data_IF_332681718741
#
_entry.id   IF_332681718741
#
_cell.length_a   1.000
_cell.length_b   1.000
_cell.length_c   1.000
_cell.angle_alpha   90.00
_cell.angle_beta   90.00
_cell.angle_gamma   90.00
#
_symmetry.space_group_name_H-M   'P 1'
#
loop_
_entity.id
_entity.type
_entity.pdbx_description
1 polymer ?
#
# COMPACT_ATOMS: atom_id res chain seq x y z
N UNK A 1 -17.52 -49.38 -37.80
CA UNK A 1 -17.73 -49.96 -36.44
C UNK A 1 -16.63 -48.65 -36.07
N UNK A 2 -16.09 -47.70 -36.80
CA UNK A 2 -15.24 -46.58 -36.65
C UNK A 2 -16.02 -44.99 -36.20
N UNK A 3 -17.38 -44.96 -36.30
CA UNK A 3 -17.30 -43.88 -35.71
C UNK A 3 -18.61 -43.86 -34.24
N UNK A 4 -19.12 -44.63 -34.06
CA UNK A 4 -19.86 -45.08 -32.20
C UNK A 4 -18.89 -44.78 -31.35
N UNK A 5 -17.78 -44.78 -31.52
CA UNK A 5 -16.23 -44.68 -30.43
C UNK A 5 -16.22 -43.25 -30.26
N UNK A 6 -16.07 -42.47 -31.06
CA UNK A 6 -16.03 -41.12 -31.08
C UNK A 6 -16.67 -40.43 -30.65
N UNK A 7 -18.12 -40.66 -30.43
CA UNK A 7 -19.19 -39.90 -29.78
C UNK A 7 -19.60 -40.53 -28.14
N UNK A 8 -19.31 -41.25 -27.81
CA UNK A 8 -18.73 -41.61 -26.29
C UNK A 8 -17.83 -40.95 -25.43
N UNK A 9 -16.80 -40.34 -25.96
CA UNK A 9 -15.36 -39.51 -25.44
C UNK A 9 -15.82 -38.67 -25.57
N UNK A 10 -16.44 -37.29 -26.64
CA UNK A 10 -17.33 -36.65 -26.93
C UNK A 10 -18.46 -35.96 -25.53
N UNK A 11 -18.92 -36.96 -25.08
CA UNK A 11 -20.11 -36.64 -24.14
C UNK A 11 -19.79 -37.07 -23.15
N UNK A 12 -18.22 -37.54 -22.40
CA UNK A 12 -17.66 -37.13 -20.81
C UNK A 12 -16.75 -36.23 -21.00
N UNK A 13 -16.57 -35.91 -21.85
CA UNK A 13 -15.52 -34.64 -21.70
C UNK A 13 -16.73 -32.82 -21.81
N UNK A 14 -17.51 -32.95 -22.20
CA UNK A 14 -18.28 -32.02 -22.43
C UNK A 14 -19.43 -31.33 -20.85
N UNK A 15 -19.41 -32.71 -20.15
CA UNK A 15 -20.43 -32.29 -18.61
C UNK A 15 -19.42 -31.79 -17.27
N UNK A 16 -17.78 -31.30 -17.81
CA UNK A 16 -17.13 -30.94 -16.63
C UNK A 16 -16.30 -29.93 -17.17
N UNK A 17 -16.68 -29.29 -18.24
CA UNK A 17 -16.44 -27.53 -18.42
C UNK A 17 -17.18 -27.13 -17.51
N UNK A 18 -16.65 -26.25 -15.88
CA UNK A 18 -17.36 -25.36 -15.42
C UNK A 18 -17.11 -24.06 -16.44
N UNK A 19 -18.31 -23.27 -17.00
CA UNK A 19 -18.78 -22.09 -17.14
C UNK A 19 -17.38 -21.25 -16.94
N UNK A 20 -16.84 -20.33 -17.90
CA UNK A 20 -15.58 -19.75 -17.68
C UNK A 20 -16.00 -18.50 -16.80
N UNK A 21 -17.09 -18.22 -16.22
CA UNK A 21 -17.62 -17.26 -15.58
C UNK A 21 -18.33 -17.96 -14.28
N UNK A 22 -17.87 -18.84 -13.49
CA UNK A 22 -17.39 -19.27 -12.06
C UNK A 22 -17.27 -18.08 -11.45
N UNK A 23 -17.75 -17.52 -11.07
CA UNK A 23 -17.50 -16.36 -9.79
C UNK A 23 -17.16 -16.80 -8.48
N UNK A 24 -16.20 -17.01 -8.40
CA UNK A 24 -15.71 -17.83 -7.16
C UNK A 24 -16.90 -17.42 -5.66
N UNK A 25 -17.20 -18.60 -5.82
CA UNK A 25 -18.13 -18.88 -4.40
C UNK A 25 -17.52 -18.36 -3.09
N UNK A 26 -17.47 -17.75 -2.38
CA UNK A 26 -16.81 -17.09 -1.16
C UNK A 26 -17.67 -17.83 -0.12
N UNK A 27 -18.06 -19.10 0.33
CA UNK A 27 -18.62 -19.68 0.80
C UNK A 27 -18.50 -19.83 1.94
N UNK A 28 -17.32 -19.50 2.77
CA UNK A 28 -16.36 -18.81 3.79
C UNK A 28 -17.03 -17.66 4.33
N UNK A 29 -17.41 -16.84 3.36
CA UNK A 29 -17.93 -15.19 3.78
C UNK A 29 -16.43 -14.85 4.01
N UNK A 30 -15.40 -14.66 3.55
CA UNK A 30 -13.91 -14.59 3.96
C UNK A 30 -13.75 -13.17 3.47
N UNK A 31 -14.30 -13.03 2.16
CA UNK A 31 -14.43 -11.62 1.87
C UNK A 31 -14.91 -10.24 2.73
N UNK A 32 -16.07 -10.86 3.84
CA UNK A 32 -16.36 -9.77 4.39
C UNK A 32 -15.21 -9.66 5.80
N UNK A 33 -14.21 -10.42 5.74
CA UNK A 33 -13.22 -10.20 6.66
C UNK A 33 -12.18 -8.95 6.44
N UNK A 34 -12.13 -8.55 5.07
CA UNK A 34 -11.55 -7.57 4.49
C UNK A 34 -12.60 -6.11 4.37
N UNK A 35 -12.27 -5.00 3.79
CA UNK A 35 -12.99 -3.73 3.49
C UNK A 35 -13.34 -4.01 2.50
N UNK A 36 -15.03 -3.89 2.63
CA UNK A 36 -15.66 -3.09 1.66
C UNK A 36 -15.29 -2.30 0.07
N UNK A 37 -14.55 -1.72 0.18
CA UNK A 37 -13.79 -0.76 -0.69
C UNK A 37 -12.16 -0.23 0.25
N UNK A 38 -11.22 0.19 -1.01
CA UNK A 38 -10.37 0.52 -0.87
C UNK A 38 -10.75 1.66 0.06
N UNK A 39 -11.22 2.47 0.26
CA UNK A 39 -11.61 3.80 1.28
C UNK A 39 -12.21 3.28 3.02
N UNK A 40 -13.09 2.84 2.72
CA UNK A 40 -13.81 1.87 3.67
C UNK A 40 -12.98 2.51 5.45
N UNK A 41 -11.85 2.11 5.13
CA UNK A 41 -11.47 2.05 6.44
C UNK A 41 -11.74 3.88 6.99
N UNK A 42 -11.48 4.46 6.41
CA UNK A 42 -11.68 6.69 6.47
C UNK A 42 -12.82 6.54 6.42
N UNK A 43 -13.68 6.43 5.35
CA UNK A 43 -15.01 6.89 4.77
C UNK A 43 -15.92 5.99 5.27
N UNK A 44 -16.90 5.96 6.22
CA UNK A 44 -17.98 5.31 6.84
C UNK A 44 -19.14 5.00 6.08
N UNK A 45 -19.34 6.45 5.28
CA UNK A 45 -20.57 6.30 4.72
C UNK A 45 -20.42 7.52 2.94
N UNK A 46 -19.61 7.48 2.73
CA UNK A 46 -19.06 8.45 1.05
C UNK A 46 -18.57 7.58 -0.11
N UNK A 47 -19.54 7.38 -0.95
CA UNK A 47 -19.11 6.52 -2.08
C UNK A 47 -18.71 7.58 -2.74
N UNK A 48 -17.21 6.47 -3.44
CA UNK A 48 -15.81 7.16 -4.32
C UNK A 48 -16.52 7.67 -5.65
N UNK A 49 -17.22 8.89 -5.68
CA UNK A 49 -18.04 9.37 -7.09
C UNK A 49 -16.38 10.09 -7.65
N UNK A 50 -16.28 9.60 -8.53
CA UNK A 50 -15.30 10.53 -9.20
C UNK A 50 -15.65 11.83 -10.39
N UNK A 51 -16.24 12.68 -9.75
CA UNK A 51 -16.68 13.84 -10.40
C UNK A 51 -15.71 14.76 -11.00
N UNK A 52 -15.87 15.52 -12.45
CA UNK A 52 -14.77 16.34 -12.87
C UNK A 52 -15.47 17.13 -12.15
N UNK A 53 -14.09 18.19 -11.23
CA UNK A 53 -14.05 19.51 -10.97
C UNK A 53 -14.02 20.60 -11.39
N UNK A 54 -15.05 21.25 -11.93
CA UNK A 54 -14.56 22.76 -12.82
C UNK A 54 -14.47 23.52 -11.54
N UNK A 55 -14.23 23.21 -10.42
CA UNK A 55 -14.28 24.06 -9.54
C UNK A 55 -13.15 24.47 -8.72
N UNK A 56 -12.97 25.48 -7.96
CA UNK A 56 -11.88 25.41 -7.28
C UNK A 56 -11.91 23.98 -6.23
N UNK A 57 -10.22 23.28 -5.85
CA UNK A 57 -10.95 21.73 -5.14
C UNK A 57 -10.67 22.00 -3.57
N UNK A 58 -11.21 21.57 -2.94
CA UNK A 58 -10.96 21.77 -1.06
C UNK A 58 -10.22 20.96 -0.97
N UNK A 59 -9.66 20.76 0.09
CA UNK A 59 -8.48 19.88 0.56
C UNK A 59 -9.29 18.39 1.01
N UNK A 60 -10.51 18.56 1.54
CA UNK A 60 -11.38 17.28 1.72
C UNK A 60 -11.63 16.50 0.65
N UNK A 61 -12.22 17.51 -0.28
CA UNK A 61 -12.19 16.34 -1.30
C UNK A 61 -10.94 16.01 -2.49
N UNK A 62 -9.90 16.63 -2.36
CA UNK A 62 -8.46 16.04 -3.11
C UNK A 62 -7.95 15.02 -2.18
N UNK A 63 -8.51 14.83 -0.97
CA UNK A 63 -8.25 13.88 0.06
C UNK A 63 -9.27 12.58 -0.26
N UNK A 64 -10.83 12.62 -0.40
CA UNK A 64 -11.25 11.69 -0.62
C UNK A 64 -11.10 11.40 -2.35
N UNK A 65 -11.13 12.26 -3.28
CA UNK A 65 -10.55 11.52 -4.79
C UNK A 65 -9.02 10.88 -4.26
N UNK A 66 -8.13 11.40 -3.95
CA UNK A 66 -6.74 10.38 -3.62
C UNK A 66 -7.01 9.06 -3.08
N UNK A 67 -7.97 9.29 -1.53
CA UNK A 67 -7.98 7.49 -0.94
C UNK A 67 -8.96 6.63 -2.08
N UNK A 68 -10.02 7.19 -2.79
CA UNK A 68 -10.67 6.47 -3.86
C UNK A 68 -9.77 5.59 -5.13
N UNK A 69 -8.80 7.10 -5.57
CA UNK A 69 -8.54 6.36 -7.10
C UNK A 69 -6.97 5.97 -7.10
N UNK A 70 -6.31 6.35 -5.53
CA UNK A 70 -4.73 6.43 -5.83
C UNK A 70 -4.27 5.05 -6.05
N UNK A 71 -3.38 4.42 -6.73
CA UNK A 71 -2.76 3.05 -7.00
C UNK A 71 -2.50 2.45 -5.41
N UNK A 72 -1.82 3.07 -4.56
CA UNK A 72 -1.27 2.52 -3.74
C UNK A 72 -2.72 1.96 -2.88
N UNK A 73 -3.32 3.00 -2.80
CA UNK A 73 -4.56 2.61 -1.61
C UNK A 73 -5.06 1.24 -2.44
N UNK A 74 -5.74 1.10 -3.75
CA UNK A 74 -5.96 -0.19 -4.44
C UNK A 74 -5.11 -1.13 -4.04
N UNK A 75 -3.41 -1.25 -4.26
CA UNK A 75 -3.51 -2.08 -3.94
C UNK A 75 -2.74 -2.68 -3.04
N UNK A 76 -3.20 -2.32 -1.91
CA UNK A 76 -3.26 -2.74 -0.35
C UNK A 76 -4.29 -3.24 -0.27
N UNK A 77 -5.43 -2.74 -0.32
CA UNK A 77 -6.98 -3.44 -0.70
C UNK A 77 -6.76 -4.78 -0.92
N UNK A 78 -6.44 -4.56 -2.46
CA UNK A 78 -6.02 -6.00 -3.29
C UNK A 78 -5.22 -7.22 -2.67
N UNK A 79 -4.31 -6.18 -1.99
CA UNK A 79 -3.69 -7.56 -0.85
C UNK A 79 -4.65 -8.19 0.02
N UNK A 80 -5.23 -7.12 1.05
CA UNK A 80 -6.01 -7.46 1.88
C UNK A 80 -7.12 -8.59 1.42
N UNK A 81 -7.64 -8.28 0.21
CA UNK A 81 -8.45 -9.40 -0.08
C UNK A 81 -8.19 -10.72 -0.83
N UNK A 82 -6.75 -10.75 -0.77
CA UNK A 82 -5.89 -11.98 -0.92
C UNK A 82 -5.86 -12.62 -0.09
N UNK A 83 -5.19 -11.89 0.78
CA UNK A 83 -5.11 -12.76 2.71
C UNK A 83 -6.43 -13.43 3.17
N UNK A 84 -7.60 -12.72 2.74
CA UNK A 84 -8.83 -12.74 3.15
C UNK A 84 -9.07 -14.12 2.49
N UNK A 85 -8.75 -14.01 0.90
CA UNK A 85 -8.99 -15.26 0.56
C UNK A 85 -7.76 -16.78 0.67
N UNK A 86 -7.06 -16.01 1.27
CA UNK A 86 -6.36 -17.80 2.06
C UNK A 86 -6.46 -17.60 3.36
N UNK A 87 -7.59 -17.00 4.01
CA UNK A 87 -8.03 -17.70 5.07
C UNK A 87 -9.09 -18.81 4.56
N UNK A 88 -10.05 -18.30 3.70
CA UNK A 88 -10.79 -19.11 2.72
C UNK A 88 -10.04 -20.60 2.53
N UNK A 89 -9.04 -20.68 2.00
CA UNK A 89 -8.14 -21.97 1.67
C UNK A 89 -7.92 -22.28 3.06
N UNK A 90 -7.28 -22.00 4.03
CA UNK A 90 -7.10 -22.41 5.30
C UNK A 90 -8.50 -23.06 5.61
N UNK A 91 -9.53 -22.51 5.71
CA UNK A 91 -11.13 -23.00 5.91
C UNK A 91 -11.06 -24.83 5.15
N UNK A 92 -11.09 -24.65 4.16
CA UNK A 92 -11.25 -25.28 3.12
C UNK A 92 -10.25 -26.62 3.45
N UNK A 93 -8.83 -26.66 3.63
CA UNK A 93 -8.22 -27.64 4.25
C UNK A 93 -8.73 -28.60 5.60
N UNK A 94 -10.18 -28.28 5.77
CA UNK A 94 -10.95 -29.28 6.66
C UNK A 94 -11.93 -29.61 5.91
N UNK A 95 -12.13 -29.66 4.97
CA UNK A 95 -13.50 -29.66 4.14
C UNK A 95 -12.32 -31.44 3.15
N UNK A 96 -13.26 -32.19 3.12
CA UNK A 96 -12.61 -33.60 2.26
C UNK A 96 -12.25 -32.88 0.43
N UNK A 97 -10.80 -33.73 0.46
CA UNK A 97 -11.08 -33.10 -1.62
C UNK A 97 -11.16 -34.34 -2.28
N UNK A 98 -11.80 -33.83 -3.63
CA UNK A 98 -12.27 -35.18 -4.30
C UNK A 98 -11.43 -34.51 -5.75
N UNK A 99 -10.75 -35.58 -6.34
CA UNK A 99 -10.19 -35.70 -7.45
C UNK A 99 -10.47 -36.73 -8.38
N UNK A 100 -10.96 -35.94 -9.82
CA UNK A 100 -11.10 -37.29 -10.54
C UNK A 100 -9.82 -37.36 -11.71
N UNK A 101 -9.16 -38.78 -12.05
CA UNK A 101 -8.55 -38.48 -13.24
C UNK A 101 -9.03 -39.28 -14.24
N UNK A 102 -8.90 -39.04 -15.64
CA UNK A 102 -9.07 -40.05 -16.76
C UNK A 102 -7.75 -40.27 -17.47
N UNK A 103 -7.13 -41.34 -18.16
CA UNK A 103 -6.60 -41.24 -18.90
C UNK A 103 -6.78 -42.78 -20.15
N UNK A 104 -5.69 -43.04 -21.13
CA UNK A 104 -5.67 -43.99 -21.62
C UNK A 104 -4.26 -44.18 -22.08
N UNK A 105 -3.95 -45.53 -21.33
CA UNK A 105 -2.88 -46.00 -21.31
C UNK A 105 -2.56 -47.03 -22.36
N UNK A 106 -1.05 -47.18 -22.87
CA UNK A 106 -0.76 -48.53 -24.10
C UNK A 106 0.60 -48.73 -23.07
N UNK A 107 -0.18 -50.21 -22.83
CA UNK A 107 1.57 -50.44 -22.24
C UNK A 107 2.26 -52.09 -23.21
N UNK A 108 3.44 -51.99 -23.23
CA UNK A 108 3.81 -53.00 -23.39
C UNK A 108 4.76 -53.84 -22.51
N UNK A 109 4.41 -55.22 -22.50
CA UNK A 109 5.37 -55.73 -21.28
C UNK A 109 6.03 -57.16 -22.32
N UNK A 110 7.03 -57.02 -21.86
CA UNK A 110 7.95 -58.57 -22.43
C UNK A 110 8.14 -59.18 -21.15
N UNK A 111 8.44 -60.40 -21.00
CA UNK A 111 8.03 -61.22 -20.19
C UNK A 111 9.21 -62.18 -20.30
N UNK A 112 10.34 -62.55 -20.05
CA UNK A 112 10.79 -63.95 -20.04
C UNK A 112 10.87 -64.76 -19.16
N UNK A 113 10.16 -66.34 -19.68
CA UNK A 113 10.04 -67.18 -18.84
C UNK A 113 11.44 -68.26 -19.22
N UNK A 114 12.46 -68.48 -18.01
CA UNK A 114 13.25 -69.22 -17.79
C UNK A 114 12.85 -70.61 -17.51
N UNK A 115 12.91 -71.59 -18.08
CA UNK A 115 12.75 -73.13 -18.28
C UNK A 115 13.95 -73.82 -17.63
N UNK A 116 14.81 -73.03 -18.08
CA UNK A 116 16.05 -73.46 -18.12
C UNK A 116 15.92 -75.19 -16.99
N UNK A 117 15.13 -75.03 -15.77
CA UNK A 117 15.58 -75.96 -14.89
C UNK A 117 14.54 -77.58 -15.58
N UNK A 118 13.77 -77.23 -16.52
CA UNK A 118 13.27 -78.85 -17.01
C UNK A 118 13.72 -78.80 -18.59
N UNK A 119 14.75 -78.17 -19.05
CA UNK A 119 15.39 -78.63 -20.47
C UNK A 119 14.83 -77.61 -21.56
N UNK A 120 13.57 -76.82 -21.23
CA UNK A 120 12.95 -76.03 -22.36
C UNK A 120 13.41 -74.46 -22.83
N UNK A 121 14.64 -74.25 -21.87
CA UNK A 121 15.46 -72.80 -22.36
C UNK A 121 14.50 -71.98 -22.22
N UNK A 122 15.11 -70.22 -22.14
CA UNK A 122 14.37 -69.66 -22.43
C UNK A 122 12.72 -69.21 -23.37
N UNK A 123 11.90 -69.15 -22.80
CA UNK A 123 10.86 -68.27 -24.03
C UNK A 123 10.45 -66.64 -23.18
N UNK A 124 10.34 -66.04 -23.87
CA UNK A 124 10.58 -64.83 -24.21
C UNK A 124 9.04 -64.39 -24.56
N UNK A 125 8.08 -63.65 -24.09
CA UNK A 125 6.56 -63.37 -24.57
C UNK A 125 6.46 -61.43 -24.61
N UNK A 126 6.27 -61.22 -25.61
CA UNK A 126 5.98 -59.48 -25.41
C UNK A 126 4.38 -59.13 -25.80
N UNK A 127 3.87 -58.47 -24.87
CA UNK A 127 2.48 -58.36 -24.96
C UNK A 127 1.95 -56.82 -25.05
N UNK A 128 1.08 -56.40 -25.99
CA UNK A 128 0.86 -54.93 -25.92
C UNK A 128 -0.92 -54.59 -25.44
N UNK A 129 -1.11 -54.06 -24.45
CA UNK A 129 -2.56 -53.85 -23.89
C UNK A 129 -2.84 -51.93 -24.24
N UNK A 130 -4.13 -51.90 -24.78
CA UNK A 130 -4.48 -50.11 -24.53
C UNK A 130 -5.57 -50.59 -23.52
N UNK A 131 -5.55 -49.84 -22.29
CA UNK A 131 -6.18 -49.05 -21.39
C UNK A 131 -7.00 -47.83 -20.94
N UNK A 132 -8.26 -47.75 -21.11
CA UNK A 132 -9.04 -46.73 -20.97
C UNK A 132 -9.22 -46.67 -19.29
N UNK A 133 -9.04 -45.74 -18.27
CA UNK A 133 -9.04 -45.80 -16.97
C UNK A 133 -9.92 -44.40 -16.23
N UNK A 134 -10.75 -44.54 -15.64
CA UNK A 134 -11.29 -43.16 -14.48
C UNK A 134 -10.84 -44.10 -13.67
N UNK A 135 -10.62 -42.89 -12.63
CA UNK A 135 -9.92 -42.69 -11.40
C UNK A 135 -10.58 -41.65 -10.24
N UNK A 136 -11.12 -41.54 -9.49
CA UNK A 136 -12.17 -40.59 -8.24
C UNK A 136 -11.50 -41.16 -7.12
N UNK A 137 -10.76 -40.45 -6.03
CA UNK A 137 -9.71 -40.14 -5.48
C UNK A 137 -10.41 -39.13 -4.05
N UNK A 138 -10.77 -39.61 -3.41
CA UNK A 138 -11.03 -39.13 -1.83
C UNK A 138 -10.22 -38.93 -1.04
N UNK A 139 -9.64 -37.79 -0.42
CA UNK A 139 -9.04 -37.39 0.84
C UNK A 139 -9.43 -36.80 1.93
N UNK A 140 -9.53 -36.77 2.94
CA UNK A 140 -10.10 -36.34 4.04
C UNK A 140 -9.16 -36.08 5.48
N UNK A 141 -8.75 -35.16 6.23
CA UNK A 141 -8.14 -35.30 6.88
C UNK A 141 -8.74 -34.81 8.22
N UNK A 142 -8.65 -36.09 9.31
CA UNK A 142 -9.97 -36.27 9.70
C UNK A 142 -9.02 -35.26 11.28
N UNK A 143 -8.07 -35.84 11.66
CA UNK A 143 -6.97 -35.13 12.68
C UNK A 143 -5.54 -34.94 12.62
N UNK A 144 -4.76 -33.68 12.84
CA UNK A 144 -3.79 -33.64 12.87
C UNK A 144 -2.96 -33.05 13.48
N UNK A 145 -3.40 -33.00 14.80
CA UNK A 145 -3.05 -32.80 15.89
C UNK A 145 -2.35 -31.40 16.13
N UNK A 146 -2.93 -30.49 15.67
CA UNK A 146 -3.27 -29.03 15.31
C UNK A 146 -2.82 -28.44 14.36
N UNK A 147 -2.41 -29.32 13.39
CA UNK A 147 -1.74 -28.24 11.75
C UNK A 147 -2.30 -27.41 11.39
N UNK A 148 -3.59 -28.05 11.03
CA UNK A 148 -4.67 -26.74 10.32
C UNK A 148 -5.18 -26.34 11.12
N UNK A 149 -5.30 -26.03 12.22
CA UNK A 149 -6.12 -25.23 13.67
C UNK A 149 -4.65 -23.89 13.27
N UNK A 150 -3.75 -24.54 13.24
CA UNK A 150 -2.16 -23.65 13.48
C UNK A 150 -2.22 -22.71 12.11
N UNK A 151 -2.37 -23.43 10.85
CA UNK A 151 -2.63 -22.85 9.90
C UNK A 151 -3.48 -21.74 9.58
N UNK A 152 -4.59 -21.99 10.26
CA UNK A 152 -5.93 -21.13 9.99
C UNK A 152 -5.82 -19.53 10.88
N UNK A 153 -4.62 -19.96 11.81
CA UNK A 153 -4.50 -18.65 12.99
C UNK A 153 -3.70 -18.33 12.63
N UNK A 154 -3.00 -19.13 11.23
CA UNK A 154 -1.36 -18.09 10.62
C UNK A 154 -1.85 -16.91 9.44
N UNK A 155 -2.98 -17.49 8.52
CA UNK A 155 -3.99 -17.39 8.05
C UNK A 155 -4.52 -15.85 8.26
N UNK A 156 -5.00 -16.20 9.24
CA UNK A 156 -5.88 -15.20 10.17
C UNK A 156 -4.99 -13.90 10.41
N UNK A 157 -3.58 -14.20 10.82
CA UNK A 157 -2.97 -12.91 11.65
C UNK A 157 -2.31 -12.45 10.41
N UNK A 158 -2.20 -13.38 9.52
CA UNK A 158 -1.79 -12.40 8.35
C UNK A 158 -2.53 -11.49 7.53
N UNK A 159 -4.29 -12.10 7.23
CA UNK A 159 -4.95 -11.18 7.24
C UNK A 159 -5.41 -10.16 8.07
N UNK A 160 -4.77 -10.00 9.29
CA UNK A 160 -5.19 -8.70 10.10
C UNK A 160 -3.94 -7.85 10.17
N UNK A 161 -2.74 -8.05 9.76
CA UNK A 161 -1.46 -7.73 9.31
C UNK A 161 -1.67 -6.84 8.32
N UNK A 162 -2.89 -7.88 6.84
CA UNK A 162 -2.76 -7.09 5.54
C UNK A 162 -3.98 -6.08 5.73
N UNK A 163 -5.03 -6.05 6.61
CA UNK A 163 -5.63 -4.97 6.74
C UNK A 163 -4.98 -3.82 7.15
N UNK A 164 -4.38 -3.86 8.67
CA UNK A 164 -3.90 -2.71 9.30
C UNK A 164 -2.70 -1.80 8.24
N UNK A 165 -2.14 -2.85 7.37
CA UNK A 165 -1.00 -2.56 6.36
C UNK A 165 -2.04 -1.27 5.82
N UNK A 166 -3.11 -1.85 4.87
CA UNK A 166 -4.22 -1.03 3.69
C UNK A 166 -4.26 0.34 5.06
N UNK A 167 -4.98 0.09 6.76
CA UNK A 167 -5.30 1.38 6.92
C UNK A 167 -3.53 2.37 7.08
N UNK A 168 -2.57 2.06 7.37
CA UNK A 168 -1.11 2.60 6.68
C UNK A 168 -1.13 3.02 5.91
N UNK A 169 -1.22 2.45 4.48
CA UNK A 169 -1.23 2.95 3.25
C UNK A 169 -2.18 4.28 3.26
N UNK A 170 -3.31 3.76 3.28
CA UNK A 170 -4.69 4.56 3.65
C UNK A 170 -4.07 6.37 3.91
N UNK A 171 -3.56 6.26 5.71
CA UNK A 171 -3.17 7.33 6.31
C UNK A 171 -1.67 8.06 5.27
N UNK A 172 -0.81 7.53 4.74
CA UNK A 172 0.32 7.65 3.85
C UNK A 172 -0.56 8.38 2.63
N UNK A 173 -1.17 8.29 2.00
CA UNK A 173 -1.75 8.45 1.10
C UNK A 173 -2.66 9.76 1.78
N UNK A 174 -3.35 9.79 2.70
CA UNK A 174 -4.11 11.30 3.37
C UNK A 174 -2.75 12.16 3.32
N UNK A 175 -1.84 11.91 3.88
CA UNK A 175 -0.78 12.97 4.09
C UNK A 175 0.39 13.15 3.14
N UNK A 176 0.16 12.57 2.19
CA UNK A 176 0.90 12.83 0.86
C UNK A 176 0.44 14.17 0.18
N UNK A 177 -1.08 13.98 0.14
CA UNK A 177 -1.97 14.67 -0.43
C UNK A 177 -2.51 15.61 0.19
N UNK A 178 -2.62 15.65 1.88
CA UNK A 178 -2.62 17.00 2.24
C UNK A 178 -1.56 18.03 2.17
N UNK A 179 -0.18 17.18 1.93
CA UNK A 179 1.03 18.24 2.14
C UNK A 179 1.11 18.50 0.95
N UNK A 180 0.77 17.53 -0.06
CA UNK A 180 0.95 18.21 -1.92
C UNK A 180 -0.03 19.24 -1.67
N UNK A 181 -1.27 19.54 -1.45
CA UNK A 181 -2.43 20.47 -1.47
C UNK A 181 -1.54 21.88 -0.78
N UNK A 182 -1.14 21.81 0.21
CA UNK A 182 -0.25 22.83 0.77
C UNK A 182 0.84 23.34 0.09
N UNK A 183 1.55 22.41 -0.58
CA UNK A 183 2.50 23.02 -0.81
C UNK A 183 1.86 23.85 -2.23
N UNK A 184 0.76 23.67 -2.83
CA UNK A 184 0.19 24.50 -3.94
C UNK A 184 0.15 25.68 -2.96
N UNK A 185 -0.97 25.94 -2.13
CA UNK A 185 -1.17 27.45 -0.95
C UNK A 185 -0.26 28.30 -1.49
N UNK A 186 1.08 27.28 -0.88
CA UNK A 186 2.50 28.19 -0.11
C UNK A 186 3.41 28.56 -1.81
N UNK A 187 3.26 27.80 -2.91
CA UNK A 187 3.76 28.09 -4.35
C UNK A 187 3.08 29.53 -4.44
N UNK A 188 1.74 29.45 -4.15
CA UNK A 188 0.43 30.90 -4.86
C UNK A 188 0.50 31.78 -3.96
N UNK A 189 0.97 31.60 -2.56
CA UNK A 189 1.30 32.57 -1.66
C UNK A 189 2.94 33.36 -1.78
N UNK A 190 3.54 32.26 -2.22
CA UNK A 190 4.77 32.48 -3.09
C UNK A 190 5.03 33.87 -4.28
N UNK A 191 4.12 33.29 -5.07
CA UNK A 191 3.76 34.19 -6.37
C UNK A 191 3.42 35.37 -5.93
N UNK A 192 2.24 35.54 -5.21
CA UNK A 192 1.80 36.93 -4.29
C UNK A 192 2.26 38.02 -3.81
N UNK A 193 3.76 37.10 -3.03
CA UNK A 193 4.44 38.27 -2.42
C UNK A 193 5.73 38.30 -4.07
N UNK A 194 5.85 37.62 -4.45
CA UNK A 194 7.05 37.88 -5.80
C UNK A 194 6.12 38.99 -6.45
N UNK A 195 5.18 39.18 -6.95
CA UNK A 195 4.27 40.19 -7.12
C UNK A 195 4.02 41.46 -6.40
N UNK A 196 3.86 41.28 -5.30
CA UNK A 196 4.39 42.86 -4.59
C UNK A 196 5.72 43.51 -4.45
N UNK A 197 6.78 42.42 -4.55
CA UNK A 197 7.63 43.08 -4.65
C UNK A 197 8.39 43.17 -5.99
N UNK A 198 8.12 42.77 -7.05
CA UNK A 198 8.09 43.62 -8.52
C UNK A 198 7.32 44.86 -8.60
N UNK A 199 6.04 44.82 -7.92
CA UNK A 199 5.22 46.16 -7.88
C UNK A 199 6.29 47.55 -7.30
N UNK A 200 7.19 46.79 -5.83
CA UNK A 200 7.63 47.76 -5.76
C UNK A 200 8.86 48.36 -5.66
N UNK A 201 9.49 47.26 -6.67
CA UNK A 201 10.69 47.29 -7.30
C UNK A 201 10.42 48.14 -8.54
N UNK A 202 9.14 47.96 -9.36
CA UNK A 202 8.82 48.82 -10.49
C UNK A 202 8.34 49.90 -10.05
N UNK A 203 7.90 50.56 -8.99
CA UNK A 203 7.52 51.94 -8.36
C UNK A 203 9.11 52.64 -7.54
N UNK A 204 9.91 51.90 -7.62
CA UNK A 204 10.92 52.52 -6.83
C UNK A 204 11.88 53.11 -8.38
N UNK A 205 12.10 52.01 -9.05
CA UNK A 205 12.56 52.40 -10.63
C UNK A 205 11.84 53.56 -10.82
N UNK A 206 10.99 53.79 -11.42
CA UNK A 206 10.04 55.07 -11.93
C UNK A 206 10.82 56.14 -10.95
N UNK A 207 10.68 56.02 -9.87
CA UNK A 207 11.36 57.35 -8.89
C UNK A 207 12.54 57.59 -9.27
N UNK A 208 13.45 56.39 -9.11
CA UNK A 208 14.81 56.92 -9.40
C UNK A 208 14.85 57.38 -11.19
N UNK A 209 14.37 57.29 -11.60
CA UNK A 209 14.94 57.30 -13.11
C UNK A 209 14.19 59.12 -13.14
N UNK A 210 12.69 59.15 -12.31
CA UNK A 210 12.52 60.69 -12.54
C UNK A 210 13.23 61.31 -11.61
N UNK A 211 14.30 60.98 -10.55
CA UNK A 211 14.76 62.20 -10.01
C UNK A 211 16.45 62.23 -11.16
N UNK A 212 16.79 61.01 -11.34
CA UNK A 212 18.12 61.02 -12.72
C UNK A 212 17.86 62.01 -13.48
N UNK A 213 16.34 62.02 -14.26
CA UNK A 213 16.23 63.04 -15.47
C UNK A 213 16.06 64.30 -15.24
N UNK A 214 15.75 64.74 -13.63
CA UNK A 214 16.14 66.38 -13.40
C UNK A 214 16.67 66.27 -12.42
N UNK A 215 18.28 65.65 -12.10
CA UNK A 215 19.32 66.36 -12.24
C UNK A 215 19.97 65.62 -10.42
N UNK A 216 18.51 65.79 -9.99
CA UNK A 216 18.30 65.07 -8.30
C UNK A 216 18.80 63.94 -8.35
N UNK A 217 19.16 62.94 -9.13
CA UNK A 217 19.62 61.44 -8.40
C UNK A 217 20.63 61.00 -9.89
N UNK A 218 21.41 60.30 -8.94
CA UNK A 218 22.57 59.67 -9.81
C UNK A 218 22.08 58.46 -10.63
N UNK A 219 22.93 58.11 -11.35
CA UNK A 219 23.11 57.01 -12.74
C UNK A 219 23.34 55.48 -11.72
N UNK A 220 23.95 55.26 -10.40
CA UNK A 220 24.39 54.64 -10.24
C UNK A 220 22.78 53.92 -9.32
N UNK A 221 22.17 55.10 -8.83
CA UNK A 221 20.50 54.73 -8.08
C UNK A 221 19.74 54.33 -9.13
N UNK A 222 19.86 54.50 -10.41
CA UNK A 222 19.03 54.21 -11.52
C UNK A 222 19.44 53.10 -11.69
N UNK A 223 20.46 52.34 -11.99
CA UNK A 223 20.76 50.98 -12.13
C UNK A 223 20.85 50.52 -11.27
N UNK A 224 20.66 50.35 -10.26
CA UNK A 224 20.80 49.68 -9.17
C UNK A 224 19.27 49.31 -8.84
N UNK A 225 18.30 50.30 -9.07
CA UNK A 225 16.94 50.26 -9.38
C UNK A 225 16.30 49.14 -10.22
N UNK A 226 17.37 49.30 -11.57
CA UNK A 226 17.09 49.04 -12.98
C UNK A 226 16.96 47.22 -12.05
N UNK A 227 18.49 46.51 -12.09
CA UNK A 227 18.74 45.73 -11.37
C UNK A 227 17.93 44.96 -11.08
N UNK A 228 17.50 45.32 -9.45
CA UNK A 228 16.69 44.94 -7.97
C UNK A 228 15.21 44.72 -9.19
N UNK A 229 14.32 45.80 -9.67
CA UNK A 229 13.31 45.61 -10.82
C UNK A 229 13.28 44.15 -11.63
N UNK A 230 14.41 43.84 -12.30
CA UNK A 230 14.74 42.85 -13.12
C UNK A 230 14.97 41.51 -12.35
N UNK A 231 15.54 41.54 -11.31
CA UNK A 231 15.77 40.68 -10.85
C UNK A 231 14.15 40.02 -9.98
N UNK A 232 13.34 41.24 -9.36
CA UNK A 232 11.74 40.57 -8.68
C UNK A 232 11.23 40.15 -10.20
N UNK A 233 11.37 40.04 -11.38
CA UNK A 233 10.76 39.87 -12.38
C UNK A 233 11.03 38.30 -13.04
N UNK A 234 12.44 38.15 -12.14
CA UNK A 234 13.07 36.65 -12.80
C UNK A 234 12.22 36.10 -11.48
N UNK A 235 12.16 36.64 -9.98
CA UNK A 235 11.81 35.62 -8.68
C UNK A 235 10.40 35.13 -9.23
N UNK A 236 9.30 36.06 -9.78
CA UNK A 236 8.29 36.12 -10.54
C UNK A 236 7.72 35.01 -11.18
N UNK A 237 8.52 35.08 -12.13
CA UNK A 237 8.50 33.93 -13.08
C UNK A 237 8.97 32.35 -12.84
N UNK A 238 9.97 32.49 -11.99
CA UNK A 238 10.12 30.99 -11.39
C UNK A 238 9.44 30.74 -9.94
N UNK A 239 8.73 31.88 -9.71
CA UNK A 239 7.66 31.20 -8.29
C UNK A 239 6.24 30.87 -9.24
N UNK A 240 6.01 31.11 -10.44
CA UNK A 240 5.03 31.02 -11.17
C UNK A 240 5.30 30.04 -11.43
N UNK A 241 6.63 29.16 -11.89
CA UNK A 241 6.93 28.00 -12.49
C UNK A 241 6.74 27.04 -11.35
N UNK A 242 6.97 27.22 -10.25
CA UNK A 242 6.65 26.68 -8.93
C UNK A 242 5.44 26.12 -8.73
N UNK A 243 4.67 27.14 -8.90
CA UNK A 243 3.20 26.39 -8.99
C UNK A 243 2.22 25.16 -9.59
N UNK A 244 3.54 25.59 -10.84
CA UNK A 244 2.71 24.23 -11.92
C UNK A 244 3.12 23.40 -11.48
N UNK A 245 4.89 23.14 -11.21
CA UNK A 245 5.53 21.83 -10.73
C UNK A 245 4.44 21.28 -9.36
N UNK A 246 4.33 22.18 -8.48
CA UNK A 246 3.66 21.65 -7.01
C UNK A 246 1.63 21.31 -7.80
N UNK A 247 1.03 21.95 -8.23
CA UNK A 247 0.39 21.13 -9.01
C UNK A 247 0.00 20.18 -9.65
N UNK A 248 1.32 19.99 -10.28
CA UNK A 248 1.20 18.90 -10.81
C UNK A 248 1.72 17.33 -10.02
N UNK A 249 2.37 17.41 -8.70
CA UNK A 249 2.94 17.26 -7.57
C UNK A 249 1.41 16.79 -7.05
N UNK A 250 0.51 17.27 -6.52
CA UNK A 250 -0.66 17.45 -5.88
C UNK A 250 -1.56 16.20 -7.05
N UNK A 251 -2.00 16.25 -8.75
CA UNK A 251 -2.28 15.85 -9.04
C UNK A 251 -1.75 13.94 -8.94
N UNK A 252 -0.88 13.72 -9.56
CA UNK A 252 -0.20 12.64 -8.86
C UNK A 252 -0.32 12.32 -7.49
N UNK A 253 -0.60 13.15 -6.38
CA UNK A 253 -0.68 12.61 -5.18
C UNK A 253 -2.38 11.96 -5.04
N UNK A 254 -2.90 12.33 -6.01
CA UNK A 254 -4.51 12.27 -6.24
C UNK A 254 -4.50 10.87 -6.89
N UNK A 255 -3.31 10.31 -7.78
CA UNK A 255 -3.75 9.21 -8.48
C UNK A 255 -3.72 9.51 -10.23
N UNK A 256 -3.94 11.07 -10.29
CA UNK A 256 -4.34 11.55 -12.05
C UNK A 256 -2.99 12.09 -12.08
N UNK A 257 -2.99 12.23 -13.91
CA UNK A 257 -1.81 12.53 -14.96
C UNK A 257 -1.47 14.07 -14.20
N UNK A 258 0.17 14.28 -14.47
CA UNK A 258 0.61 15.12 -13.66
C UNK A 258 0.74 16.14 -14.64
N UNK A 259 0.04 16.78 -16.36
CA UNK A 259 -0.81 17.59 -16.53
C UNK A 259 -1.65 17.74 -16.34
N UNK A 260 -2.93 17.59 -15.72
CA UNK A 260 -4.01 18.14 -15.17
C UNK A 260 -4.01 18.71 -14.81
N UNK A 261 -4.58 19.79 -15.30
CA UNK A 261 -5.10 21.01 -14.94
C UNK A 261 -6.14 20.90 -13.53
N UNK A 262 -5.66 22.03 -12.41
CA UNK A 262 -7.15 21.96 -11.59
C UNK A 262 -6.33 23.73 -10.72
N UNK A 263 -7.38 23.83 -10.17
CA UNK A 263 -7.46 25.45 -9.39
C UNK A 263 -7.64 24.70 -7.79
N UNK A 264 -7.25 24.99 -6.96
CA UNK A 264 -7.50 24.81 -5.53
C UNK A 264 -8.10 25.93 -4.83
N UNK A 265 -8.94 25.70 -3.73
CA UNK A 265 -9.56 26.63 -3.18
C UNK A 265 -8.57 28.10 -2.07
N UNK A 266 -8.17 29.32 -2.21
CA UNK A 266 -7.11 29.62 -1.90
C UNK A 266 -7.70 30.28 0.02
N UNK A 267 -8.60 30.76 0.43
CA UNK A 267 -9.29 31.10 1.21
C UNK A 267 -9.16 30.10 2.54
N UNK A 268 -8.43 30.10 3.26
CA UNK A 268 -8.66 29.51 4.58
C UNK A 268 -8.03 29.98 5.55
N UNK A 269 -8.53 31.06 6.39
CA UNK A 269 -7.68 31.59 7.57
C UNK A 269 -7.09 30.87 8.26
N UNK A 270 -5.92 31.16 8.96
CA UNK A 270 -5.19 30.46 9.98
C UNK A 270 -5.37 30.68 10.97
N UNK A 271 -6.25 29.67 11.75
CA UNK A 271 -6.73 29.37 13.04
C UNK A 271 -5.60 29.69 14.37
N UNK A 272 -5.59 30.81 14.89
CA UNK A 272 -4.13 30.57 15.69
C UNK A 272 -4.65 29.85 17.26
N UNK A 273 -5.05 28.80 16.96
CA UNK A 273 -5.45 27.42 17.94
C UNK A 273 -4.32 26.69 17.85
N UNK A 274 -3.46 27.14 19.25
CA UNK A 274 -1.89 26.33 19.25
C UNK A 274 -1.45 25.52 20.51
N UNK A 275 -3.10 25.01 21.05
CA UNK A 275 -2.81 24.33 22.30
C UNK A 275 -3.55 23.00 22.72
N UNK A 276 -1.64 21.99 22.16
CA UNK A 276 -1.72 20.78 22.57
C UNK A 276 -1.81 20.85 24.03
N UNK A 277 -2.54 20.05 24.36
CA UNK A 277 -2.76 19.98 25.48
C UNK A 277 -1.98 19.19 26.25
N UNK A 278 -1.85 17.56 25.83
CA UNK A 278 -1.24 16.70 26.04
C UNK A 278 0.18 16.69 26.29
N UNK A 279 0.97 16.18 26.82
CA UNK A 279 2.46 15.63 27.09
C UNK A 279 3.00 15.11 26.19
N UNK A 280 4.39 15.07 25.86
CA UNK A 280 4.38 14.12 24.67
C UNK A 280 4.62 12.74 24.88
N UNK A 281 4.77 12.26 26.81
CA UNK A 281 5.02 11.11 26.87
C UNK A 281 3.45 10.68 26.52
N UNK A 282 2.33 10.90 26.90
CA UNK A 282 1.08 10.08 26.48
C UNK A 282 0.77 10.35 25.19
N UNK A 283 1.29 11.47 24.42
CA UNK A 283 1.18 10.86 22.48
C UNK A 283 1.98 10.30 22.71
N UNK A 284 3.04 9.51 22.55
CA UNK A 284 3.78 8.83 22.40
C UNK A 284 3.30 7.16 22.94
N UNK A 285 2.13 7.46 24.65
CA UNK A 285 2.01 5.87 24.50
C UNK A 285 0.27 5.82 23.71
N UNK A 286 0.10 6.97 23.65
CA UNK A 286 -1.21 6.49 22.44
C UNK A 286 -0.65 6.23 21.26
N UNK A 287 -0.17 6.55 20.55
CA UNK A 287 0.34 6.17 19.03
C UNK A 287 0.98 4.76 19.25
N UNK A 288 1.60 4.23 20.28
CA UNK A 288 2.21 2.78 20.36
C UNK A 288 0.52 2.10 20.40
N UNK A 289 -0.45 2.70 20.76
CA UNK A 289 -1.54 1.53 20.82
C UNK A 289 -2.29 1.69 19.50
N UNK A 290 -2.36 2.92 18.70
CA UNK A 290 -3.26 3.17 17.65
C UNK A 290 -2.81 3.03 16.05
N UNK A 291 -0.90 2.97 16.09
CA UNK A 291 -0.96 3.40 15.10
C UNK A 291 -0.81 2.20 14.08
N UNK A 292 -1.17 1.90 12.91
CA UNK A 292 -1.24 0.93 12.26
C UNK A 292 -0.31 0.44 11.47
N UNK A 293 0.84 0.94 11.16
CA UNK A 293 2.00 0.23 11.45
C UNK A 293 2.66 -0.95 12.49
N UNK A 294 2.20 -0.34 13.71
CA UNK A 294 2.76 -1.03 14.89
C UNK A 294 1.44 -2.39 15.23
N UNK A 295 0.41 -1.76 14.65
CA UNK A 295 -0.50 -3.16 14.54
C UNK A 295 -0.49 -3.98 13.75
N UNK A 296 0.03 -4.03 12.39
CA UNK A 296 0.42 -4.48 11.21
C UNK A 296 2.05 -5.03 11.55
N UNK A 297 2.64 -4.72 12.43
CA UNK A 297 3.59 -5.36 13.31
C UNK A 297 3.74 -6.42 13.89
N UNK A 298 2.40 -6.48 14.88
CA UNK A 298 2.16 -7.09 15.94
C UNK A 298 1.40 -8.37 15.47
N UNK A 299 0.46 -8.08 14.26
CA UNK A 299 0.06 -9.31 13.45
C UNK A 299 0.92 -10.17 12.68
N UNK A 300 1.74 -9.65 12.61
CA UNK A 300 3.18 -10.13 11.46
C UNK A 300 3.98 -10.97 12.82
N UNK A 301 4.61 -10.81 13.53
CA UNK A 301 4.56 -11.64 15.00
C UNK A 301 3.97 -12.96 15.08
N UNK A 302 2.51 -12.43 15.34
CA UNK A 302 2.05 -13.26 15.81
C UNK A 302 1.37 -14.08 14.50
N UNK A 303 1.42 -13.84 13.65
CA UNK A 303 1.80 -14.71 11.89
C UNK A 303 2.73 -15.48 12.36
N UNK A 304 3.70 -15.03 12.65
CA UNK A 304 5.54 -15.68 12.94
C UNK A 304 5.40 -17.01 13.95
N UNK A 305 4.48 -16.37 14.65
CA UNK A 305 4.42 -17.36 16.10
C UNK A 305 3.59 -18.46 16.06
N UNK A 306 2.42 -18.35 14.96
CA UNK A 306 2.12 -19.35 14.49
C UNK A 306 2.26 -20.37 13.25
N UNK A 307 2.72 -19.59 12.61
CA UNK A 307 3.83 -20.77 11.71
C UNK A 307 4.75 -21.71 12.62
N UNK A 308 5.60 -21.32 13.59
CA UNK A 308 6.52 -22.02 14.51
C UNK A 308 5.66 -23.09 14.90
N UNK A 309 4.22 -23.42 15.35
CA UNK A 309 3.43 -24.46 15.71
C UNK A 309 2.60 -25.00 14.65
N UNK A 310 2.51 -24.32 13.16
CA UNK A 310 2.46 -25.29 11.82
C UNK A 310 3.48 -26.32 11.66
N UNK A 311 4.84 -25.91 11.52
CA UNK A 311 6.13 -26.50 11.41
C UNK A 311 6.16 -27.39 12.64
N UNK A 312 5.89 -27.29 14.03
CA UNK A 312 6.02 -28.14 15.14
C UNK A 312 5.31 -29.18 14.81
N UNK A 313 3.49 -29.17 14.24
CA UNK A 313 2.97 -30.30 13.46
C UNK A 313 3.01 -30.68 12.53
N UNK A 314 3.95 -30.35 11.60
CA UNK A 314 4.52 -31.21 10.59
C UNK A 314 4.92 -32.44 11.14
N UNK A 315 5.67 -32.63 12.19
CA UNK A 315 6.32 -33.58 12.70
C UNK A 315 5.48 -34.51 13.62
N UNK A 316 4.43 -34.84 13.41
CA UNK A 316 2.98 -35.09 14.55
C UNK A 316 1.89 -35.91 13.69
N UNK A 317 1.54 -37.11 13.61
CA UNK A 317 0.76 -38.53 13.15
C UNK A 317 -0.61 -37.06 13.06
N UNK A 318 -1.01 -37.78 11.77
CA UNK A 318 -2.09 -37.33 10.50
C UNK A 318 -2.82 -38.64 10.74
N UNK A 319 -4.11 -38.17 10.57
CA UNK A 319 -5.33 -39.67 10.73
C UNK A 319 -6.28 -38.90 9.72
N UNK A 320 -6.35 -40.01 8.39
CA UNK A 320 -7.07 -39.53 7.08
C UNK A 320 -8.22 -40.27 6.76
N UNK A 321 -8.78 -40.17 6.15
CA UNK A 321 -9.83 -41.21 5.30
C UNK A 321 -9.14 -40.83 3.72
N UNK A 322 -8.94 -42.20 3.24
CA UNK A 322 -8.78 -42.31 1.82
C UNK A 322 -9.73 -43.33 1.36
N UNK A 323 -10.27 -42.58 -0.18
CA UNK A 323 -11.20 -43.05 -0.57
C UNK A 323 -10.71 -43.51 -2.43
N UNK A 324 -10.83 -44.45 -2.77
CA UNK A 324 -11.00 -44.61 -4.58
C UNK A 324 -12.13 -45.64 -4.96
N UNK A 325 -12.60 -45.28 -6.36
CA UNK A 325 -13.44 -45.41 -7.01
C UNK A 325 -12.56 -45.50 -8.66
N UNK A 326 -12.41 -47.19 -8.97
CA UNK A 326 -11.26 -46.94 -10.18
C UNK A 326 -12.49 -48.09 -11.36
N UNK A 327 -12.43 -47.29 -12.44
CA UNK A 327 -12.96 -48.12 -13.81
C UNK A 327 -12.25 -48.06 -14.63
N UNK A 328 -11.83 -49.28 -15.10
CA UNK A 328 -10.99 -49.94 -15.74
C UNK A 328 -11.57 -50.33 -17.25
N UNK A 329 -11.07 -50.36 -18.61
CA UNK A 329 -11.71 -51.07 -19.32
C UNK A 329 -10.40 -51.54 -19.91
N UNK A 330 -9.97 -52.59 -19.86
CA UNK A 330 -8.64 -53.46 -20.04
C UNK A 330 -8.88 -53.74 -21.54
N UNK A 331 -7.98 -54.02 -22.55
CA UNK A 331 -7.79 -54.48 -23.79
C UNK A 331 -7.26 -55.81 -23.56
N UNK A 332 -6.96 -56.04 -22.45
CA UNK A 332 -5.50 -57.25 -22.25
C UNK A 332 -6.12 -57.78 -20.27
N UNK A 333 -5.95 -59.07 -20.65
CA UNK A 333 -6.41 -59.86 -19.67
C UNK A 333 -4.81 -60.47 -18.55
N UNK A 334 -4.64 -60.70 -17.79
CA UNK A 334 -3.75 -61.04 -16.50
C UNK A 334 -4.56 -62.69 -16.85
N UNK A 335 -3.27 -63.60 -16.81
CA UNK A 335 -3.36 -64.91 -17.35
C UNK A 335 -3.67 -66.09 -16.81
N UNK A 336 -4.80 -65.62 -15.76
CA UNK A 336 -5.19 -67.41 -15.41
C UNK A 336 -6.61 -67.74 -15.44
N UNK A 337 -7.30 -66.39 -16.92
CA UNK A 337 -8.80 -66.89 -17.43
C UNK A 337 -8.51 -66.66 -18.42
N UNK A 338 -9.78 -68.05 -19.16
CA UNK A 338 -9.68 -68.12 -20.16
C UNK A 338 -10.56 -66.81 -21.20
N UNK A 339 -11.46 -66.14 -20.28
CA UNK A 339 -12.23 -65.00 -21.02
C UNK A 339 -11.80 -63.57 -20.83
N UNK A 340 -11.72 -62.74 -22.13
CA UNK A 340 -11.21 -61.37 -21.96
C UNK A 340 -12.49 -60.59 -21.05
N UNK A 341 -11.82 -59.77 -20.05
CA UNK A 341 -11.95 -58.46 -18.95
C UNK A 341 -12.47 -57.76 -20.04
N UNK A 342 -13.65 -57.32 -20.33
CA UNK A 342 -14.28 -55.92 -21.03
C UNK A 342 -13.93 -54.83 -20.37
N UNK A 343 -14.27 -54.87 -18.95
CA UNK A 343 -14.31 -53.91 -17.58
C UNK A 343 -14.53 -54.98 -16.32
N UNK A 344 -13.32 -53.26 -15.97
CA UNK A 344 -13.51 -54.10 -14.14
C UNK A 344 -13.42 -53.06 -13.68
N UNK A 345 -14.12 -52.56 -12.33
CA UNK A 345 -14.30 -51.20 -11.20
C UNK A 345 -13.80 -51.73 -9.95
N UNK A 346 -13.03 -51.16 -9.10
CA UNK A 346 -12.65 -51.48 -7.80
C UNK A 346 -13.02 -50.27 -6.84
N UNK A 347 -13.79 -50.20 -6.30
CA UNK A 347 -13.76 -49.22 -5.03
C UNK A 347 -13.18 -49.98 -3.27
N UNK A 348 -12.19 -49.05 -2.98
CA UNK A 348 -11.86 -48.67 -1.90
C UNK A 348 -11.91 -47.51 -1.11
N UNK A 349 -12.38 -47.54 0.77
CA UNK A 349 -12.26 -47.06 1.43
C UNK A 349 -11.63 -47.02 2.61
N UNK A 350 -10.91 -46.38 3.50
CA UNK A 350 -10.06 -46.79 5.08
C UNK A 350 -9.92 -45.70 5.50
N UNK A 351 -8.98 -45.72 6.78
CA UNK A 351 -8.43 -44.76 7.67
C UNK A 351 -7.25 -44.93 7.60
N UNK A 352 -6.49 -43.96 7.41
CA UNK A 352 -5.27 -44.06 7.18
C UNK A 352 -4.23 -43.33 8.25
N UNK A 353 -3.51 -43.82 9.11
CA UNK A 353 -2.44 -43.30 10.17
C UNK A 353 -1.29 -43.17 9.86
N UNK A 354 -0.79 -42.00 9.48
CA UNK A 354 0.55 -41.56 8.87
C UNK A 354 1.50 -40.93 10.25
N UNK A 355 2.75 -41.68 10.61
CA UNK A 355 3.60 -41.19 11.55
C UNK A 355 5.16 -40.97 10.91
N UNK A 356 5.43 -39.64 11.32
CA UNK A 356 7.08 -39.68 10.59
C UNK A 356 7.84 -40.10 11.70
N UNK A 357 8.16 -40.66 11.29
CA UNK A 357 9.54 -41.71 12.22
C UNK A 357 11.06 -41.11 12.43
N UNK A 358 11.40 -40.89 11.56
CA UNK A 358 12.25 -40.03 11.16
C UNK A 358 12.85 -39.36 9.89
N UNK A 359 13.40 -38.21 9.74
CA UNK A 359 13.43 -37.36 8.49
C UNK A 359 14.69 -36.81 8.81
N UNK A 360 15.73 -37.59 8.83
CA UNK A 360 16.92 -37.25 8.94
C UNK A 360 17.71 -36.00 10.02
N UNK A 361 16.30 -35.26 10.94
CA UNK A 361 16.65 -34.43 12.23
C UNK A 361 16.07 -33.39 11.56
N UNK A 362 15.69 -33.46 10.21
CA UNK A 362 15.16 -32.27 9.47
C UNK A 362 14.21 -31.44 10.54
N UNK A 363 13.10 -32.33 10.63
CA UNK A 363 11.91 -31.35 11.65
C UNK A 363 12.97 -30.58 13.08
N UNK A 364 13.61 -31.13 13.32
CA UNK A 364 14.58 -30.08 14.63
C UNK A 364 14.85 -28.49 14.06
N UNK A 365 15.38 -29.01 12.67
CA UNK A 365 16.42 -28.08 12.33
C UNK A 365 14.98 -26.90 11.17
N UNK A 366 14.17 -27.51 10.66
CA UNK A 366 12.69 -27.03 10.45
C UNK A 366 12.02 -25.85 12.11
N UNK A 367 11.72 -26.44 12.98
CA UNK A 367 11.49 -25.45 14.21
C UNK A 367 12.41 -24.56 14.23
N UNK A 368 13.87 -24.49 14.57
CA UNK A 368 14.99 -23.75 14.92
C UNK A 368 14.65 -22.87 14.11
N UNK A 369 14.30 -22.84 12.40
CA UNK A 369 14.44 -22.22 11.25
C UNK A 369 12.97 -21.06 11.51
N UNK A 370 12.09 -21.56 11.94
CA UNK A 370 10.66 -21.09 11.98
C UNK A 370 10.85 -20.10 13.44
N UNK A 371 11.11 -20.47 14.52
CA UNK A 371 11.50 -19.84 15.78
C UNK A 371 12.45 -18.63 15.85
N UNK A 372 13.81 -18.82 14.59
CA UNK A 372 14.65 -17.98 14.73
C UNK A 372 13.97 -16.67 14.00
N UNK A 373 12.98 -16.85 12.51
CA UNK A 373 12.09 -16.00 12.39
C UNK A 373 11.02 -15.22 12.83
N UNK A 374 10.55 -16.08 14.02
CA UNK A 374 9.89 -15.50 14.55
C UNK A 374 10.34 -14.18 15.99
N UNK A 375 11.28 -14.89 15.95
CA UNK A 375 12.27 -14.02 16.83
C UNK A 375 12.76 -12.94 16.33
N UNK A 376 12.85 -12.66 14.71
CA UNK A 376 13.79 -11.25 14.11
C UNK A 376 12.33 -10.95 14.25
N UNK A 377 10.55 -11.05 13.77
CA UNK A 377 9.41 -10.37 13.79
C UNK A 377 9.75 -9.82 15.22
N UNK A 378 10.31 -9.94 16.27
CA UNK A 378 9.79 -9.85 17.31
C UNK A 378 10.76 -8.48 18.08
N UNK A 379 12.07 -8.34 17.12
CA UNK A 379 13.18 -7.20 17.14
C UNK A 379 12.42 -6.45 16.02
N UNK A 380 12.09 -6.71 14.93
CA UNK A 380 11.54 -6.13 14.54
C UNK A 380 10.53 -4.92 14.64
N UNK A 381 9.25 -5.40 15.60
CA UNK A 381 8.11 -4.82 15.73
C UNK A 381 8.96 -4.07 17.17
N UNK A 382 9.89 -4.35 17.99
CA UNK A 382 11.01 -3.36 18.79
C UNK A 382 11.29 -2.28 18.05
N UNK A 383 12.03 -2.12 16.89
CA UNK A 383 12.39 -1.54 15.85
C UNK A 383 11.29 -0.31 15.65
N UNK A 384 9.97 -0.99 14.94
CA UNK A 384 9.42 -0.27 14.76
C UNK A 384 8.46 0.95 15.93
N UNK A 385 8.43 -0.11 17.18
CA UNK A 385 8.05 0.94 18.42
C UNK A 385 8.79 1.98 18.54
N UNK A 386 10.24 2.09 18.26
CA UNK A 386 11.18 3.30 18.72
C UNK A 386 11.28 3.63 17.60
N UNK A 387 10.87 3.73 16.55
CA UNK A 387 10.57 4.87 15.34
C UNK A 387 10.04 5.10 15.35
N UNK A 388 8.51 4.72 15.68
CA UNK A 388 6.93 5.48 15.81
C UNK A 388 7.18 6.69 16.85
N UNK A 389 8.30 6.01 18.38
CA UNK A 389 8.38 7.04 19.40
C UNK A 389 9.14 7.85 18.75
N UNK A 390 9.98 7.99 18.17
CA UNK A 390 11.11 9.38 17.79
C UNK A 390 10.14 10.02 16.37
N UNK A 391 9.18 9.39 15.58
CA UNK A 391 8.33 10.14 14.85
C UNK A 391 7.48 11.22 15.61
N UNK A 392 6.74 10.80 16.56
CA UNK A 392 5.84 11.77 17.63
C UNK A 392 7.18 12.64 18.25
N UNK A 393 7.88 12.01 18.64
CA UNK A 393 9.12 12.93 19.53
C UNK A 393 9.30 14.21 18.56
N UNK A 394 9.48 13.98 17.19
CA UNK A 394 9.79 14.54 16.67
C UNK A 394 8.85 15.86 15.95
N UNK A 395 7.43 15.09 15.21
CA UNK A 395 6.59 16.43 15.25
C UNK A 395 6.29 17.10 16.53
N UNK A 396 6.39 16.24 17.47
CA UNK A 396 5.96 17.48 18.63
C UNK A 396 6.65 18.34 18.75
N UNK A 397 8.43 18.23 18.78
CA UNK A 397 9.37 19.55 18.88
C UNK A 397 9.32 20.10 17.72
N UNK A 398 8.70 19.57 16.50
CA UNK A 398 8.68 21.27 15.33
C UNK A 398 7.55 21.66 15.45
N UNK A 399 6.34 20.83 16.21
CA UNK A 399 5.31 21.78 16.07
C UNK A 399 5.00 22.81 17.47
N UNK A 400 6.01 22.43 18.70
CA UNK A 400 6.30 23.98 18.92
C UNK A 400 7.36 24.76 18.38
N UNK A 401 8.27 24.35 18.16
CA UNK A 401 9.00 25.84 17.20
C UNK A 401 8.09 26.24 16.28
N UNK A 402 7.81 25.67 15.62
CA UNK A 402 6.79 26.49 14.51
C UNK A 402 5.88 27.40 15.03
N UNK A 403 5.19 26.85 15.59
CA UNK A 403 4.41 27.40 16.67
C UNK A 403 5.00 29.04 17.36
N UNK A 404 5.78 28.79 17.82
CA UNK A 404 6.46 30.29 17.69
C UNK A 404 7.19 30.95 16.22
N UNK A 405 7.72 30.58 15.41
CA UNK A 405 8.25 30.70 14.50
C UNK A 405 6.84 31.49 13.57
N UNK A 406 5.59 31.04 13.66
CA UNK A 406 4.62 31.35 13.49
C UNK A 406 4.21 32.85 13.65
N UNK A 407 4.33 32.82 15.32
CA UNK A 407 3.64 34.57 15.72
C UNK A 407 5.04 35.38 15.58
N UNK A 408 6.49 35.14 15.41
CA UNK A 408 7.85 35.44 14.98
C UNK A 408 7.55 36.31 13.97
N UNK A 409 7.25 35.35 13.04
CA UNK A 409 7.13 35.91 11.40
C UNK A 409 6.21 36.73 11.13
N UNK A 410 5.30 37.06 11.75
CA UNK A 410 4.26 37.87 11.59
C UNK A 410 4.50 39.16 12.01
N UNK A 411 5.28 39.33 13.13
CA UNK A 411 5.92 40.20 13.82
C UNK A 411 6.95 41.20 13.17
N UNK A 412 7.67 40.13 12.06
CA UNK A 412 8.93 40.28 11.50
C UNK A 412 8.25 40.87 10.26
N UNK A 413 7.27 40.81 9.71
CA UNK A 413 6.71 41.01 8.81
C UNK A 413 6.14 42.56 8.64
N UNK A 414 5.27 42.77 10.06
CA UNK A 414 4.76 43.79 10.23
C UNK A 414 6.14 44.72 10.01
N UNK A 415 6.98 44.48 11.13
CA UNK A 415 7.66 45.80 11.28
C UNK A 415 8.83 45.39 9.86
N UNK A 416 9.10 45.05 9.42
CA UNK A 416 8.98 45.04 7.80
C UNK A 416 8.36 45.99 6.69
N UNK A 417 7.58 45.41 7.09
CA UNK A 417 6.47 47.00 6.22
C UNK A 417 6.37 48.50 6.84
N UNK A 418 6.48 48.22 8.21
CA UNK A 418 6.88 49.88 8.63
C UNK A 418 8.18 50.28 8.21
N UNK A 419 9.10 49.79 8.13
CA UNK A 419 10.10 50.41 8.05
C UNK A 419 10.88 50.39 6.45
N UNK A 420 9.72 49.70 5.39
CA UNK A 420 9.66 50.09 3.97
C UNK A 420 9.14 51.52 4.26
N UNK A 421 7.63 51.52 4.65
CA UNK A 421 7.17 52.97 4.97
C UNK A 421 7.69 53.98 5.19
N UNK A 422 8.68 54.37 6.22
CA UNK A 422 9.71 55.01 6.53
C UNK A 422 10.76 55.63 5.32
N UNK A 423 11.40 54.60 5.00
CA UNK A 423 12.50 54.74 3.95
C UNK A 423 12.16 55.18 2.81
N UNK A 424 10.76 54.66 2.73
CA UNK A 424 10.10 55.34 0.84
C UNK A 424 9.75 56.91 1.03
N UNK A 425 9.30 57.46 2.43
CA UNK A 425 9.04 58.47 2.82
C UNK A 425 10.08 59.21 2.45
N UNK A 426 11.19 59.15 3.79
CA UNK A 426 12.50 59.77 3.41
C UNK A 426 13.04 59.92 2.35
N UNK A 427 13.22 58.77 1.63
CA UNK A 427 13.55 58.84 0.43
C UNK A 427 12.98 59.58 -1.11
N UNK A 428 11.72 60.21 -0.61
CA UNK A 428 10.65 60.74 -1.65
C UNK A 428 10.86 62.01 -0.91
N UNK A 429 10.98 62.73 -0.19
CA UNK A 429 11.74 63.89 0.54
C UNK A 429 12.93 63.87 0.34
N UNK A 430 13.46 63.29 0.07
CA UNK A 430 14.95 63.78 -0.18
C UNK A 430 16.19 63.46 0.74
N UNK A 431 15.31 63.59 2.02
CA UNK A 431 16.47 63.30 3.31
C UNK A 431 16.82 61.69 3.21
N UNK A 432 16.42 60.73 2.45
CA UNK A 432 17.04 59.44 2.61
C UNK A 432 18.01 58.86 1.21
N UNK A 433 18.36 58.21 1.92
CA UNK A 433 19.46 57.40 0.33
C UNK A 433 18.50 56.27 -0.48
N UNK A 434 19.05 55.99 -2.19
CA UNK A 434 18.48 55.15 -2.10
C UNK A 434 19.14 53.43 -1.72
N UNK A 435 20.09 53.49 -1.19
CA UNK A 435 20.29 52.41 -0.09
C UNK A 435 19.56 52.03 0.64
N UNK A 436 19.23 52.96 1.56
CA UNK A 436 18.29 52.67 2.76
C UNK A 436 16.73 52.32 2.14
N UNK A 437 16.42 53.04 1.54
CA UNK A 437 15.08 52.27 0.31
C UNK A 437 15.06 50.47 0.11
N UNK A 438 16.61 50.30 -1.03
CA UNK A 438 16.75 49.06 -1.36
C UNK A 438 16.80 48.09 -0.27
N UNK A 439 17.62 48.25 1.21
CA UNK A 439 17.54 47.74 2.00
C UNK A 439 16.60 47.43 2.81
N UNK A 440 15.35 48.28 3.03
CA UNK A 440 14.29 48.17 3.33
C UNK A 440 13.24 47.08 2.23
N UNK A 441 13.25 47.41 1.48
CA UNK A 441 12.81 46.51 0.30
C UNK A 441 13.56 45.42 0.54
N UNK A 442 14.40 45.48 0.54
CA UNK A 442 15.00 43.61 0.97
C UNK A 442 14.31 42.74 2.04
N UNK A 443 14.90 43.62 3.04
CA UNK A 443 14.47 43.11 4.28
C UNK A 443 12.44 42.46 4.38
N UNK A 444 12.28 43.56 3.77
CA UNK A 444 10.47 43.07 3.44
C UNK A 444 10.23 41.84 2.38
N UNK A 445 10.83 42.14 1.64
CA UNK A 445 10.95 40.68 0.45
C UNK A 445 10.89 39.53 1.63
N UNK A 446 12.20 39.56 2.29
CA UNK A 446 12.79 38.30 3.07
C UNK A 446 11.96 38.29 4.13
N UNK A 447 11.22 39.22 4.72
CA UNK A 447 10.13 39.09 5.25
C UNK A 447 8.61 38.08 5.07
N UNK A 448 8.39 38.60 4.20
CA UNK A 448 7.61 37.75 3.19
C UNK A 448 7.46 36.32 2.86
N UNK A 449 8.71 36.31 2.90
CA UNK A 449 9.33 34.94 2.51
C UNK A 449 9.43 33.92 3.49
N UNK A 450 9.88 34.54 4.64
CA UNK A 450 10.02 33.77 6.00
C UNK A 450 8.41 33.85 6.69
N UNK A 451 7.59 34.78 6.46
CA UNK A 451 6.17 34.47 6.58
C UNK A 451 5.01 33.47 5.91
N UNK A 452 6.00 32.84 4.66
CA UNK A 452 4.90 32.00 3.69
C UNK A 452 5.75 30.58 4.63
N UNK A 453 7.15 30.80 4.43
CA UNK A 453 7.52 29.28 5.12
C UNK A 453 7.42 28.88 6.55
N UNK A 454 7.30 29.81 7.34
CA UNK A 454 6.64 29.79 8.75
C UNK A 454 5.22 28.78 8.86
N UNK A 455 4.49 29.75 7.77
CA UNK A 455 3.18 28.93 7.64
C UNK A 455 2.85 27.68 7.40
N UNK A 456 3.67 27.63 5.98
CA UNK A 456 3.87 25.66 5.69
C UNK A 456 4.74 25.06 6.69
N UNK A 457 5.25 25.45 7.00
CA UNK A 457 6.35 24.57 8.12
C UNK A 457 5.18 24.09 9.50
N UNK A 458 4.25 24.56 10.00
CA UNK A 458 3.52 24.78 10.73
C UNK A 458 2.50 23.71 10.61
N UNK A 459 2.05 24.50 9.17
CA UNK A 459 1.03 23.10 8.81
C UNK A 459 1.54 21.94 8.47
N UNK A 460 2.52 21.53 8.03
CA UNK A 460 3.20 20.16 8.52
C UNK A 460 3.60 20.22 9.33
N UNK A 461 4.22 20.20 10.42
CA UNK A 461 3.98 19.81 11.84
C UNK A 461 2.92 19.41 12.37
N UNK A 462 1.74 20.41 12.11
CA UNK A 462 0.26 19.92 12.48
C UNK A 462 0.13 18.36 12.03
N UNK A 463 0.16 18.47 10.99
CA UNK A 463 -0.02 17.44 9.77
C UNK A 463 0.34 15.68 10.57
N UNK A 464 1.78 16.34 10.62
CA UNK A 464 2.84 14.88 10.88
C UNK A 464 2.45 14.50 11.92
N UNK A 465 2.37 15.50 12.81
CA UNK A 465 1.82 15.21 14.74
C UNK A 465 0.63 14.00 14.35
N UNK A 466 -0.45 14.46 13.67
CA UNK A 466 -1.46 13.67 13.57
C UNK A 466 -1.29 12.04 12.75
N UNK A 467 -0.29 12.40 11.73
CA UNK A 467 0.31 11.08 11.52
C UNK A 467 1.02 10.23 11.97
N UNK A 468 1.68 11.02 12.75
CA UNK A 468 2.25 9.92 13.45
C UNK A 468 1.60 9.40 15.15
N UNK A 469 0.54 9.79 15.24
CA UNK A 469 -0.36 9.50 15.95
C UNK A 469 -1.26 8.39 15.55
N UNK A 470 -0.67 8.09 14.35
CA UNK A 470 -2.52 7.34 13.83
C UNK A 470 -3.81 7.57 13.52
N UNK A 471 -3.84 9.24 14.08
CA UNK A 471 -5.07 9.58 13.41
C UNK A 471 -5.52 10.77 12.72
N UNK A 472 -4.75 10.41 11.23
CA UNK A 472 -5.07 10.99 10.17
C UNK A 472 -6.52 10.52 10.25
N UNK A 473 -7.79 11.69 9.65
CA UNK A 473 -9.10 11.59 9.18
C UNK A 473 -9.81 12.86 9.18
N UNK A 474 -10.99 12.89 8.12
CA UNK A 474 -11.72 14.00 8.09
C UNK A 474 -11.41 15.09 8.79
N UNK A 475 -11.97 14.21 10.63
CA UNK A 475 -12.29 15.17 11.38
C UNK A 475 -11.21 15.77 12.33
N UNK A 476 -9.75 15.81 11.52
CA UNK A 476 -8.73 16.60 12.55
C UNK A 476 -8.44 17.68 11.55
N UNK A 477 -9.38 18.47 10.80
CA UNK A 477 -9.05 19.25 9.89
C UNK A 477 -9.87 20.34 10.33
N UNK A 478 -10.61 20.03 11.08
CA UNK A 478 -11.34 21.10 11.36
C UNK A 478 -10.51 21.91 12.78
#
# INVERSE_FOLDING_TARGET
MKSRLLRAVSVVMLAFVPPASAQAVDVFRTSDASSATPASPLLSNTSCVSEPVDRPLALEEAILQAICSHPQARQAWANARAQAAAVGIAKAAYLPALNATTGIDRDTRSTTYDYGAIGLGSQSRSRQSSSQYGILNLSWVLFDFGKRSAGLRLARELLAAANATQDDTLQAVFFSTAQAYYAVRDAQASVDAAWQTERIAHESLAAARAKHDAGAGTLSDRLQAQTTFRRAVLDRVSAEGNVRTAVGALAVSMGRDANTSMRIVTAEPVSDDHAIAAGVDELINDAKMRQPKLVAARARLAAARANVEVVRAQGRPTISIAGSFTQNNPSFQQQADSFPISRSHSSKIGIQLTIPLFEGFASGYRVAHAQSQADAQEAELRNSELQVSLDVWRSYQALQADAINLTTSRDLLDDAQHSLDIARGRYKEGVGTFVELLNAQTALADAQKQRVLAVSKWRAARLSLAASLGRLGLWTMD
#
